data_IF_738033539606
#
_entry.id   IF_738033539606
#
_cell.length_a   1.000
_cell.length_b   1.000
_cell.length_c   1.000
_cell.angle_alpha   90.00
_cell.angle_beta   90.00
_cell.angle_gamma   90.00
#
_symmetry.space_group_name_H-M   'P 1'
#
loop_
_entity.id
_entity.type
_entity.pdbx_description
1 polymer ?
#
# COMPACT_ATOMS: atom_id res chain seq x y z
N UNK A 1 -11.88 -8.83 -6.76
CA UNK A 1 -12.51 -7.27 -6.17
C UNK A 1 -12.72 -7.43 -4.56
N UNK A 2 -13.08 -8.83 -3.79
CA UNK A 2 -13.67 -8.65 -2.80
C UNK A 2 -12.79 -8.43 -1.74
N UNK A 3 -11.20 -9.24 -1.83
CA UNK A 3 -10.50 -9.69 -0.60
C UNK A 3 -9.34 -8.00 -0.30
N UNK A 4 -9.51 -7.10 -0.87
CA UNK A 4 -8.58 -5.85 0.19
C UNK A 4 -10.25 -5.42 0.97
N UNK A 5 -11.73 -5.17 0.48
CA UNK A 5 -12.46 -4.88 0.95
C UNK A 5 -12.76 -5.42 2.13
N UNK A 6 -13.06 -6.54 1.67
CA UNK A 6 -12.92 -7.56 3.35
C UNK A 6 -12.03 -6.95 4.64
N UNK A 7 -10.46 -6.77 4.00
CA UNK A 7 -9.76 -6.67 4.80
C UNK A 7 -9.42 -5.22 5.58
N UNK A 8 -10.12 -4.26 4.92
CA UNK A 8 -10.21 -2.88 4.99
C UNK A 8 -11.70 -2.41 6.15
N UNK A 9 -12.37 -2.87 5.75
CA UNK A 9 -13.68 -3.04 6.60
C UNK A 9 -14.14 -2.74 8.15
N UNK A 10 -13.48 -3.66 8.70
CA UNK A 10 -13.38 -3.43 10.06
C UNK A 10 -12.46 -1.94 10.52
N UNK A 11 -11.91 -1.82 9.69
CA UNK A 11 -11.10 -0.28 10.38
C UNK A 11 -11.20 1.21 9.33
N UNK A 12 -12.60 0.83 8.62
CA UNK A 12 -13.66 2.29 8.29
C UNK A 12 -14.33 2.59 9.17
N UNK A 13 -14.38 3.96 9.46
CA UNK A 13 -15.34 4.45 10.65
C UNK A 13 -16.33 4.39 10.57
N UNK A 14 -17.57 4.39 11.53
CA UNK A 14 -19.24 4.45 11.09
C UNK A 14 -19.40 6.02 10.79
N UNK A 15 -18.40 6.78 11.56
CA UNK A 15 -18.44 8.43 11.37
C UNK A 15 -17.59 9.46 11.37
N UNK A 16 -17.77 9.78 10.26
CA UNK A 16 -16.18 10.97 9.77
C UNK A 16 -15.97 11.80 10.88
N UNK A 17 -17.02 12.19 11.96
CA UNK A 17 -16.60 12.97 12.61
C UNK A 17 -15.81 12.95 14.02
N UNK A 18 -16.21 11.86 14.60
CA UNK A 18 -15.77 11.15 15.78
C UNK A 18 -14.65 9.74 15.31
N UNK A 19 -13.95 10.22 14.86
CA UNK A 19 -12.87 8.64 13.97
C UNK A 19 -11.53 8.19 14.88
N UNK A 20 -11.65 7.13 15.78
CA UNK A 20 -10.13 6.66 16.20
C UNK A 20 -9.52 7.05 15.51
N UNK A 21 -8.16 7.31 16.56
CA UNK A 21 -6.72 7.71 15.81
C UNK A 21 -6.30 6.17 14.66
N UNK A 22 -5.80 6.58 14.19
CA UNK A 22 -5.72 5.19 12.87
C UNK A 22 -6.67 4.24 12.18
N UNK A 23 -8.17 4.81 12.00
CA UNK A 23 -9.05 4.50 11.43
C UNK A 23 -8.93 5.04 10.53
N UNK A 24 -9.94 4.98 9.17
CA UNK A 24 -10.04 5.17 8.03
C UNK A 24 -11.58 5.87 7.90
N UNK A 25 -11.48 6.86 7.52
CA UNK A 25 -12.64 7.87 7.09
C UNK A 25 -13.71 7.42 6.05
N UNK A 26 -14.25 7.43 5.69
CA UNK A 26 -15.04 7.26 3.74
C UNK A 26 -14.81 8.39 3.11
N UNK A 27 -14.42 9.84 3.94
CA UNK A 27 -14.18 10.46 3.07
C UNK A 27 -12.61 10.46 2.72
N UNK A 28 -11.97 9.72 3.13
CA UNK A 28 -10.53 9.23 3.01
C UNK A 28 -10.68 8.57 2.30
N UNK A 29 -10.75 7.61 2.18
CA UNK A 29 -11.31 6.59 1.46
C UNK A 29 -11.35 6.63 -0.27
N UNK A 30 -12.48 7.75 -0.64
CA UNK A 30 -13.03 8.46 -1.67
C UNK A 30 -12.09 9.46 -1.98
N UNK A 31 -11.12 10.25 -1.01
CA UNK A 31 -10.19 10.81 -1.65
C UNK A 31 -8.78 10.30 -2.24
N UNK A 32 -8.61 8.88 -1.68
CA UNK A 32 -7.03 8.00 -2.19
C UNK A 32 -7.29 6.77 -2.81
N UNK A 33 -8.78 6.74 -3.44
CA UNK A 33 -9.54 5.88 -4.24
C UNK A 33 -8.42 5.48 -5.44
N UNK A 34 -8.08 6.20 -6.22
CA UNK A 34 -7.17 5.90 -7.54
C UNK A 34 -5.82 5.83 -7.04
N UNK A 35 -4.99 5.85 -5.99
CA UNK A 35 -4.00 5.35 -5.29
C UNK A 35 -4.35 3.93 -4.55
N UNK A 36 -5.67 3.75 -4.11
CA UNK A 36 -5.76 2.21 -3.91
C UNK A 36 -5.63 1.31 -4.77
N UNK A 37 -6.75 1.82 -6.16
CA UNK A 37 -6.56 1.11 -7.43
C UNK A 37 -5.10 0.72 -7.98
N UNK A 38 -3.98 1.50 -7.83
CA UNK A 38 -2.87 1.38 -8.33
C UNK A 38 -2.12 0.21 -7.34
N UNK A 39 -2.60 0.15 -6.23
CA UNK A 39 -1.94 -0.47 -5.26
C UNK A 39 -2.33 -1.78 -5.58
N UNK A 40 -4.05 -1.87 -5.85
CA UNK A 40 -4.43 -3.46 -5.88
C UNK A 40 -3.98 -3.64 -7.13
N UNK A 41 -4.11 -2.56 -8.43
CA UNK A 41 -3.44 -3.42 -9.41
C UNK A 41 -2.18 -3.92 -9.60
N UNK A 42 -0.82 -3.44 -8.90
CA UNK A 42 0.30 -3.65 -8.69
C UNK A 42 0.49 -5.07 -7.90
N UNK A 43 -0.78 -5.34 -6.73
CA UNK A 43 -0.67 -6.51 -6.22
C UNK A 43 -0.92 -7.87 -7.04
N UNK A 44 -2.29 -7.45 -8.12
CA UNK A 44 -2.27 -8.20 -9.11
C UNK A 44 -1.09 -8.91 -10.16
N UNK A 45 -0.60 -7.83 -10.76
CA UNK A 45 0.82 -7.68 -11.81
C UNK A 45 1.92 -8.73 -11.05
N UNK A 46 1.88 -8.52 -9.97
CA UNK A 46 3.28 -9.45 -9.24
C UNK A 46 2.50 -10.83 -8.80
N UNK A 47 1.13 -10.68 -8.91
CA UNK A 47 0.51 -12.20 -8.60
C UNK A 47 1.47 -12.99 -9.98
N UNK A 48 0.63 -12.30 -10.78
CA UNK A 48 0.63 -12.92 -12.67
C UNK A 48 2.11 -13.25 -12.91
N UNK A 49 2.63 -12.26 -12.28
CA UNK A 49 4.18 -11.83 -13.00
C UNK A 49 5.59 -12.50 -12.49
N UNK A 50 5.21 -12.83 -11.37
CA UNK A 50 6.37 -12.47 -10.11
C UNK A 50 6.11 -14.45 -8.71
N UNK A 51 5.22 -15.07 -9.22
CA UNK A 51 4.97 -16.18 -8.29
C UNK A 51 6.36 -17.20 -8.18
N UNK A 52 7.55 -17.07 -8.88
CA UNK A 52 8.19 -18.09 -9.28
C UNK A 52 9.18 -17.44 -8.82
N UNK A 53 9.59 -16.79 -8.29
CA UNK A 53 10.81 -15.47 -8.43
C UNK A 53 11.82 -15.96 -6.70
N UNK A 54 12.63 -15.85 -6.90
CA UNK A 54 13.37 -16.00 -5.48
C UNK A 54 13.37 -14.68 -4.13
N UNK A 55 12.98 -13.91 -5.11
CA UNK A 55 12.89 -11.93 -3.94
C UNK A 55 12.20 -11.20 -5.17
N UNK A 56 11.53 -10.56 -4.74
CA UNK A 56 10.55 -9.35 -5.24
C UNK A 56 11.24 -8.54 -4.40
N UNK A 57 11.55 -7.28 -4.78
CA UNK A 57 12.25 -5.78 -5.12
C UNK A 57 11.14 -4.80 -5.39
N UNK A 58 10.40 -4.25 -4.51
CA UNK A 58 9.58 -3.03 -5.30
C UNK A 58 9.59 -1.62 -4.47
N UNK A 59 9.57 -0.66 -5.47
CA UNK A 59 9.59 0.71 -4.27
C UNK A 59 8.26 0.43 -3.46
N UNK A 60 8.71 0.96 -2.38
CA UNK A 60 7.55 1.03 -1.10
C UNK A 60 6.90 2.29 -1.05
N UNK A 61 5.56 2.21 -1.17
CA UNK A 61 4.92 3.27 -1.76
C UNK A 61 5.05 4.36 -0.40
N UNK A 62 4.91 5.88 -0.36
CA UNK A 62 4.89 6.12 0.89
C UNK A 62 3.28 7.64 0.35
N UNK A 63 2.89 7.38 1.32
CA UNK A 63 2.09 8.74 1.50
C UNK A 63 2.65 9.88 2.21
N UNK A 64 1.97 11.04 1.81
CA UNK A 64 1.93 12.28 2.33
C UNK A 64 1.53 12.00 3.75
N UNK A 65 2.67 12.90 5.00
CA UNK A 65 1.93 12.80 6.28
C UNK A 65 0.83 13.41 6.20
N UNK A 66 -0.62 12.69 7.08
CA UNK A 66 -1.90 13.55 7.34
C UNK A 66 -2.48 13.87 6.45
N UNK A 67 -2.20 12.48 5.09
CA UNK A 67 -3.27 12.57 4.17
C UNK A 67 -3.67 11.09 4.51
N UNK A 68 -2.89 10.45 4.59
CA UNK A 68 -3.53 9.15 4.91
C UNK A 68 -3.70 7.99 6.08
N UNK A 69 -4.75 7.96 6.65
CA UNK A 69 -4.72 6.96 7.47
C UNK A 69 -3.93 5.68 7.99
N UNK A 70 -3.38 5.36 8.91
CA UNK A 70 -2.27 4.36 9.34
C UNK A 70 -2.74 2.77 8.97
N UNK A 71 -4.32 2.56 9.15
CA UNK A 71 -5.37 1.33 8.59
C UNK A 71 -4.94 1.48 7.13
N UNK A 72 -5.83 2.48 6.45
CA UNK A 72 -5.54 2.08 5.13
C UNK A 72 -4.09 2.26 4.65
N UNK A 73 -3.30 2.76 4.88
CA UNK A 73 -1.35 2.46 4.50
C UNK A 73 -0.92 1.18 4.73
N UNK A 74 -1.27 0.71 6.11
CA UNK A 74 -1.21 -0.55 6.14
C UNK A 74 -1.74 -1.73 5.26
N UNK A 75 -3.52 -1.36 5.13
CA UNK A 75 -4.20 -2.00 3.79
C UNK A 75 -3.34 -2.09 2.64
N UNK A 76 -2.81 -1.16 2.21
CA UNK A 76 -1.95 -1.29 0.98
C UNK A 76 -0.71 -2.27 0.99
N UNK A 77 0.08 -1.96 2.14
CA UNK A 77 1.08 -2.59 2.31
C UNK A 77 0.86 -4.45 2.40
N UNK A 78 -0.38 -4.64 3.42
CA UNK A 78 -0.39 -5.91 3.29
C UNK A 78 -0.65 -6.39 2.24
N UNK A 79 -2.16 -5.97 1.41
CA UNK A 79 -2.73 -6.77 -0.18
C UNK A 79 -1.50 -7.07 -0.78
N UNK A 80 -0.40 -6.06 -1.35
CA UNK A 80 0.58 -5.73 -2.32
C UNK A 80 1.70 -6.86 -2.12
N UNK A 81 1.72 -7.18 -0.81
CA UNK A 81 2.84 -8.42 -0.38
C UNK A 81 2.44 -9.83 0.14
N UNK A 82 0.92 -9.85 0.08
CA UNK A 82 -0.15 -10.89 0.28
C UNK A 82 0.45 -12.15 -0.49
N UNK A 83 0.97 -13.23 -0.23
CA UNK A 83 0.90 -14.62 -0.96
C UNK A 83 2.30 -14.16 -1.81
N UNK A 84 3.07 -13.50 -1.66
CA UNK A 84 4.22 -13.55 -2.44
C UNK A 84 5.11 -14.44 -2.46
N UNK A 85 6.22 -14.69 -2.96
CA UNK A 85 7.69 -14.81 -2.41
C UNK A 85 8.44 -13.98 -1.82
N UNK A 86 9.92 -14.14 -1.09
CA UNK A 86 10.24 -12.94 -0.04
C UNK A 86 10.00 -11.10 -0.90
N UNK A 87 9.58 -10.58 0.02
CA UNK A 87 9.25 -8.94 -0.55
C UNK A 87 10.01 -8.24 0.17
N UNK A 88 10.75 -7.41 -0.40
CA UNK A 88 11.30 -6.38 -0.03
C UNK A 88 10.70 -5.15 -0.78
N UNK A 89 10.23 -4.09 0.19
CA UNK A 89 9.86 -2.96 -0.15
C UNK A 89 10.93 -2.11 0.41
N UNK A 90 10.77 -1.29 -0.73
CA UNK A 90 12.54 -0.09 -0.96
C UNK A 90 12.40 1.08 -0.94
N UNK A 91 12.73 2.29 -0.10
CA UNK A 91 12.46 3.69 -0.16
C UNK A 91 14.04 3.83 -0.49
N UNK A 92 14.16 5.08 -1.49
CA UNK A 92 15.63 6.17 -1.25
C UNK A 92 14.83 7.06 -0.45
N UNK A 93 15.97 7.97 0.20
CA UNK A 93 16.43 9.09 0.35
C UNK A 93 15.96 10.47 -0.08
N UNK A 94 16.21 10.14 -1.40
CA UNK A 94 16.22 11.19 -2.35
C UNK A 94 17.72 11.25 -2.59
N UNK A 95 18.68 11.19 -2.47
CA UNK A 95 19.45 11.65 -2.74
C UNK A 95 20.58 10.27 -3.50
N UNK A 96 21.31 11.06 -4.55
CA UNK A 96 21.98 10.93 -5.82
C UNK A 96 22.37 9.41 -5.35
N UNK A 97 22.78 8.33 -5.73
CA UNK A 97 23.40 6.81 -5.28
C UNK A 97 23.98 6.49 -6.40
N UNK A 98 24.17 7.22 -7.43
CA UNK A 98 24.82 7.01 -9.40
C UNK A 98 25.91 7.45 -9.09
N UNK A 99 27.05 6.21 -8.53
CA UNK A 99 28.53 6.81 -8.75
C UNK A 99 28.74 6.23 -9.73
N UNK A 100 29.55 6.47 -10.79
CA UNK A 100 29.95 5.56 -11.83
C UNK A 100 31.33 5.71 -11.32
N UNK A 101 31.56 3.90 -11.24
CA UNK A 101 32.75 3.39 -10.86
C UNK A 101 33.49 3.13 -12.50
N UNK A 102 34.30 4.07 -12.78
CA UNK A 102 35.25 4.24 -14.13
C UNK A 102 36.68 3.44 -13.73
#
# INVERSE_FOLDING_TARGET
MMVWESLIAPFICGDDQDCPPGMTTKTELEAQKQKTYRQLRTAELLHDHSMDVDLVVITLPVPRKGMVSASLYLSWLDIMTRRLPPTLLVRGNQTSVLTFYS
#
